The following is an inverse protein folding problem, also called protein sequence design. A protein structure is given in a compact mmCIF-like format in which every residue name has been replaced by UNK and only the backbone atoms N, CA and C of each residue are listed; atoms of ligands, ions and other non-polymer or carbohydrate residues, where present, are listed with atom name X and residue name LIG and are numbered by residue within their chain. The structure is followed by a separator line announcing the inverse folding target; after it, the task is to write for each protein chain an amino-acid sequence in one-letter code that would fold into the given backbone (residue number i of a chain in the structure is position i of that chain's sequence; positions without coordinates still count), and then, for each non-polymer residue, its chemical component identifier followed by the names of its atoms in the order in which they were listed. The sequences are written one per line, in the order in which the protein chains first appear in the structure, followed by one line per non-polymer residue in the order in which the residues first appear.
data_IF_354971392088
#
_entry.id   IF_354971392088
#
_cell.length_a   1.000
_cell.length_b   1.000
_cell.length_c   1.000
_cell.angle_alpha   90.00
_cell.angle_beta   90.00
_cell.angle_gamma   90.00
#
_symmetry.space_group_name_H-M   'P 1'
#
loop_
_entity.id
_entity.type
_entity.pdbx_description
1 polymer ?
#
# COMPACT_ATOMS: atom_id res chain seq x y z
N UNK A 1 12.35 -39.94 2.50
CA UNK A 1 13.95 -39.05 2.19
C UNK A 1 13.96 -38.20 2.43
N UNK A 2 14.70 -37.74 3.99
CA UNK A 2 14.55 -36.41 4.38
C UNK A 2 15.85 -36.05 3.37
N UNK A 3 15.33 -34.85 2.91
CA UNK A 3 16.38 -33.37 1.90
C UNK A 3 17.20 -33.19 3.39
N UNK A 4 18.76 -33.30 3.06
CA UNK A 4 19.85 -32.32 3.78
C UNK A 4 19.33 -30.75 4.41
N UNK A 5 18.63 -30.56 5.37
CA UNK A 5 18.89 -29.11 5.27
C UNK A 5 19.62 -28.34 4.78
N UNK A 6 21.02 -28.42 4.27
CA UNK A 6 21.95 -27.82 3.37
C UNK A 6 21.15 -27.21 1.78
N UNK A 7 20.52 -28.80 1.64
CA UNK A 7 19.92 -28.44 0.09
C UNK A 7 18.66 -27.74 0.34
N UNK A 8 17.84 -28.21 1.18
CA UNK A 8 16.77 -26.79 1.70
C UNK A 8 17.02 -25.42 1.66
N UNK A 9 18.35 -24.72 2.22
CA UNK A 9 19.00 -23.31 2.39
C UNK A 9 19.04 -22.88 1.00
N UNK A 10 19.71 -24.17 -0.16
CA UNK A 10 20.45 -23.68 -1.33
C UNK A 10 19.44 -23.46 -2.18
N UNK A 11 18.01 -24.35 -2.38
CA UNK A 11 17.20 -23.83 -2.65
C UNK A 11 16.31 -22.64 -2.34
N UNK A 12 15.91 -22.65 -1.07
CA UNK A 12 15.28 -20.84 -0.47
C UNK A 12 16.14 -20.36 -1.42
N UNK A 13 16.98 -20.22 -1.25
CA UNK A 13 18.23 -18.67 -1.77
C UNK A 13 17.63 -18.68 -3.63
N UNK A 14 17.99 -20.12 -3.86
CA UNK A 14 17.77 -19.87 -5.35
C UNK A 14 16.01 -19.32 -5.67
N UNK A 15 15.18 -19.86 -4.78
CA UNK A 15 13.73 -19.73 -4.86
C UNK A 15 13.32 -18.07 -4.61
N UNK A 16 14.60 -17.48 -3.85
CA UNK A 16 14.45 -15.80 -3.59
C UNK A 16 14.80 -15.16 -4.22
N UNK A 17 15.37 -15.72 -5.78
CA UNK A 17 15.74 -14.88 -7.22
C UNK A 17 14.28 -14.93 -7.56
N UNK A 18 13.94 -16.28 -7.96
CA UNK A 18 12.65 -16.42 -8.61
C UNK A 18 11.17 -15.19 -7.53
N UNK A 19 11.28 -15.44 -6.84
CA UNK A 19 10.27 -14.86 -5.80
C UNK A 19 10.71 -13.09 -5.99
N UNK A 20 11.77 -12.45 -6.03
CA UNK A 20 12.55 -11.22 -5.92
C UNK A 20 11.93 -10.69 -7.42
N UNK A 21 11.97 -11.56 -8.39
CA UNK A 21 11.63 -11.03 -10.37
C UNK A 21 10.27 -11.21 -10.22
N UNK A 22 9.98 -12.35 -9.56
CA UNK A 22 8.16 -12.17 -9.51
C UNK A 22 7.53 -10.62 -9.21
N UNK A 23 8.07 -10.47 -7.87
CA UNK A 23 7.77 -9.16 -6.86
C UNK A 23 8.23 -8.10 -7.69
N UNK A 24 8.97 -8.17 -8.10
CA UNK A 24 9.58 -6.79 -9.62
C UNK A 24 8.45 -6.92 -10.63
N UNK A 25 8.16 -7.85 -11.61
CA UNK A 25 7.08 -7.96 -12.70
C UNK A 25 5.65 -7.24 -12.19
N UNK A 26 5.48 -7.79 -10.55
CA UNK A 26 4.39 -8.17 -10.29
C UNK A 26 4.00 -6.42 -10.09
N UNK A 27 5.27 -5.87 -9.19
CA UNK A 27 5.19 -4.32 -9.36
C UNK A 27 5.59 -3.29 -10.09
N UNK A 28 5.94 -3.82 -11.77
CA UNK A 28 5.38 -3.22 -12.66
C UNK A 28 3.82 -3.40 -13.42
N UNK A 29 3.34 -4.23 -13.09
CA UNK A 29 2.06 -4.60 -13.60
C UNK A 29 1.05 -4.04 -12.47
N UNK A 30 1.22 -3.82 -11.55
CA UNK A 30 0.54 -3.24 -10.08
C UNK A 30 1.27 -1.53 -9.94
N UNK A 31 2.08 -0.93 -10.70
CA UNK A 31 2.38 -0.08 -10.42
C UNK A 31 1.23 1.18 -10.86
N UNK A 32 0.34 1.89 -10.09
CA UNK A 32 -0.71 2.58 -9.75
C UNK A 32 -0.42 3.34 -11.32
N UNK A 33 -0.92 3.75 -11.95
CA UNK A 33 -1.12 4.46 -13.36
C UNK A 33 -1.03 6.25 -12.73
N UNK A 34 -0.07 6.93 -12.60
CA UNK A 34 -0.42 7.93 -12.09
C UNK A 34 -1.38 9.01 -13.14
N UNK A 35 -2.60 9.02 -12.44
CA UNK A 35 -3.86 10.23 -13.34
C UNK A 35 -2.54 11.55 -13.72
N UNK A 36 -1.80 11.60 -13.64
CA UNK A 36 -0.88 13.05 -14.13
C UNK A 36 -0.55 12.76 -15.68
N UNK A 37 -0.21 12.14 -16.30
CA UNK A 37 -0.60 11.76 -17.63
C UNK A 37 -1.73 11.70 -18.02
N UNK A 38 -2.64 11.22 -17.82
CA UNK A 38 -3.72 11.02 -18.45
C UNK A 38 -4.34 13.20 -18.74
N UNK A 39 -4.41 13.27 -17.36
CA UNK A 39 -4.79 14.83 -16.95
C UNK A 39 -3.66 15.64 -18.55
N UNK A 40 -2.49 15.47 -18.73
CA UNK A 40 -1.35 16.06 -19.90
C UNK A 40 -1.75 15.66 -21.11
N UNK A 41 -2.40 14.34 -21.52
CA UNK A 41 -2.60 14.10 -22.72
C UNK A 41 -4.12 14.94 -23.07
N UNK A 42 -4.94 14.78 -22.09
CA UNK A 42 -5.79 15.70 -22.25
C UNK A 42 -5.76 17.47 -22.30
N UNK A 43 -4.73 17.73 -21.81
CA UNK A 43 -4.60 19.14 -21.85
C UNK A 43 -3.58 19.36 -23.52
N UNK A 44 -2.87 18.23 -23.86
CA UNK A 44 -2.49 18.53 -24.85
C UNK A 44 -3.20 18.58 -25.89
N UNK A 45 -4.48 17.25 -26.02
CA UNK A 45 -5.40 17.06 -26.54
C UNK A 45 -6.23 18.91 -27.04
N UNK A 46 -6.24 19.09 -25.89
CA UNK A 46 -6.83 20.73 -25.68
C UNK A 46 -6.40 21.63 -26.42
N UNK A 47 -4.95 21.79 -26.71
CA UNK A 47 -4.09 22.93 -27.52
C UNK A 47 -3.87 22.29 -28.61
N UNK A 48 -4.38 21.12 -29.08
CA UNK A 48 -4.41 20.41 -30.69
C UNK A 48 -5.27 20.80 -31.17
N UNK A 49 -6.69 20.52 -30.41
CA UNK A 49 -7.92 20.28 -31.41
C UNK A 49 -8.48 21.75 -31.69
N UNK A 50 -8.24 22.61 -30.53
CA UNK A 50 -9.20 23.96 -30.91
C UNK A 50 -8.77 24.55 -32.44
N UNK A 51 -6.98 24.49 -32.41
CA UNK A 51 -6.54 24.76 -33.63
C UNK A 51 -7.00 24.83 -34.92
N UNK A 52 -7.85 23.69 -35.10
CA UNK A 52 -8.05 23.07 -36.61
C UNK A 52 -9.24 22.78 -36.38
N UNK A 53 -10.46 23.14 -35.21
CA UNK A 53 -11.63 22.40 -35.87
C UNK A 53 -12.33 23.41 -35.13
N UNK A 54 -12.53 24.32 -34.04
CA UNK A 54 -13.35 25.09 -33.74
C UNK A 54 -13.05 26.36 -33.23
N UNK A 55 -13.87 27.19 -33.79
CA UNK A 55 -13.74 28.82 -33.43
C UNK A 55 -14.28 29.10 -31.82
N UNK A 56 -13.24 29.26 -31.23
CA UNK A 56 -13.01 30.03 -29.89
C UNK A 56 -14.50 30.74 -29.46
N UNK A 57 -15.21 31.10 -30.22
CA UNK A 57 -16.49 32.17 -29.96
C UNK A 57 -17.59 32.00 -29.75
N UNK A 58 -17.81 30.20 -29.90
CA UNK A 58 -19.39 29.80 -30.30
C UNK A 58 -19.49 28.96 -28.76
N UNK A 59 -20.61 29.53 -27.75
CA UNK A 59 -21.22 28.39 -26.41
C UNK A 59 -21.08 27.48 -26.92
N UNK A 60 -21.39 26.70 -27.98
CA UNK A 60 -21.65 25.20 -28.04
C UNK A 60 -20.17 24.66 -28.45
N UNK A 61 -18.76 25.27 -28.79
CA UNK A 61 -17.66 24.63 -29.30
C UNK A 61 -17.23 24.44 -27.65
N UNK A 62 -17.09 25.64 -26.97
CA UNK A 62 -16.91 25.44 -25.65
C UNK A 62 -17.75 24.15 -24.77
N UNK A 63 -18.74 24.11 -24.87
CA UNK A 63 -19.60 23.18 -24.50
C UNK A 63 -18.92 21.58 -24.88
N UNK A 64 -18.75 21.04 -26.26
CA UNK A 64 -18.34 19.90 -27.07
C UNK A 64 -16.83 19.75 -26.16
N UNK A 65 -15.87 20.89 -26.12
CA UNK A 65 -14.34 20.90 -25.62
C UNK A 65 -14.43 20.53 -23.94
N UNK A 66 -15.48 20.67 -23.40
CA UNK A 66 -15.83 20.14 -21.73
C UNK A 66 -16.12 19.10 -21.39
N UNK A 67 -16.93 18.78 -22.55
CA UNK A 67 -17.83 17.24 -22.63
C UNK A 67 -16.63 16.36 -22.87
N UNK A 68 -15.78 16.46 -23.88
CA UNK A 68 -14.91 15.66 -23.91
C UNK A 68 -14.12 15.81 -23.28
N UNK A 69 -13.73 16.59 -22.54
CA UNK A 69 -12.44 16.15 -21.37
C UNK A 69 -13.10 15.78 -20.39
N UNK A 70 -13.97 16.06 -19.83
CA UNK A 70 -14.79 15.13 -18.95
C UNK A 70 -15.13 13.39 -19.49
N UNK A 71 -15.49 12.79 -20.50
CA UNK A 71 -15.40 12.08 -21.39
C UNK A 71 -14.00 11.40 -20.95
N UNK A 72 -12.87 11.87 -21.11
CA UNK A 72 -11.30 11.48 -21.23
C UNK A 72 -11.14 10.93 -20.06
N UNK A 73 -11.62 11.83 -19.20
CA UNK A 73 -10.94 11.75 -17.77
C UNK A 73 -11.60 10.54 -16.98
N UNK A 74 -13.48 10.83 -17.67
CA UNK A 74 -13.95 9.72 -17.12
C UNK A 74 -13.50 7.71 -17.33
N UNK A 75 -12.45 7.66 -19.01
CA UNK A 75 -12.66 7.03 -19.51
C UNK A 75 -11.11 6.49 -19.24
N UNK A 76 -10.33 7.34 -18.59
CA UNK A 76 -8.79 7.11 -18.65
C UNK A 76 -8.64 5.68 -17.57
N UNK A 77 -9.35 5.45 -16.38
CA UNK A 77 -9.10 4.57 -15.33
C UNK A 77 -9.66 3.24 -16.34
N UNK A 78 -10.66 2.72 -17.70
CA UNK A 78 -10.53 1.93 -17.87
C UNK A 78 -9.63 1.56 -19.21
N UNK A 79 -9.47 2.45 -19.52
CA UNK A 79 -8.29 2.18 -20.52
C UNK A 79 -7.24 1.96 -20.24
N UNK A 80 -6.33 1.97 -18.64
CA UNK A 80 -5.72 1.85 -17.86
C UNK A 80 -5.76 0.46 -17.34
N UNK A 81 -7.55 -0.10 -17.10
CA UNK A 81 -7.19 -1.37 -16.98
C UNK A 81 -6.99 -2.25 -17.68
N UNK A 82 -7.30 -1.91 -19.41
CA UNK A 82 -7.16 -2.80 -20.22
C UNK A 82 -5.61 -2.56 -21.05
N UNK A 83 -5.23 -1.77 -20.54
CA UNK A 83 -3.09 -2.11 -20.68
C UNK A 83 -2.70 -2.60 -19.47
N UNK A 84 -3.22 -2.64 -18.00
CA UNK A 84 -3.06 -3.61 -16.94
C UNK A 84 -3.28 -4.80 -17.65
N UNK A 85 -4.44 -5.29 -17.97
CA UNK A 85 -4.67 -6.63 -18.64
C UNK A 85 -3.88 -7.69 -19.77
N UNK A 86 -3.68 -6.32 -20.56
CA UNK A 86 -2.26 -6.44 -22.01
C UNK A 86 -1.06 -6.60 -21.21
N UNK A 87 -0.65 -6.06 -20.45
CA UNK A 87 0.92 -5.83 -20.05
C UNK A 87 0.51 -7.41 -18.57
N UNK A 88 0.13 -7.59 -17.96
CA UNK A 88 -0.33 -8.81 -17.24
C UNK A 88 0.10 -10.36 -17.92
N UNK A 89 -1.00 -10.22 -19.26
CA UNK A 89 -1.19 -10.94 -20.54
C UNK A 89 0.05 -11.56 -21.06
N UNK A 90 1.33 -10.31 -21.28
CA UNK A 90 2.63 -10.38 -21.71
C UNK A 90 3.45 -11.19 -20.57
N UNK A 91 3.27 -10.92 -19.17
CA UNK A 91 4.50 -11.13 -18.28
C UNK A 91 4.03 -12.66 -17.65
N UNK A 92 2.47 -12.76 -18.07
CA UNK A 92 1.58 -14.46 -17.39
C UNK A 92 2.44 -15.73 -17.41
N UNK A 93 3.53 -15.76 -19.37
CA UNK A 93 3.88 -17.06 -19.34
C UNK A 93 5.61 -16.76 -18.68
N UNK A 94 5.99 -15.56 -18.56
CA UNK A 94 7.36 -15.48 -17.72
C UNK A 94 6.84 -16.04 -16.10
N UNK A 95 5.90 -15.51 -15.66
CA UNK A 95 5.33 -15.86 -14.23
C UNK A 95 4.81 -17.41 -13.91
N UNK A 96 4.58 -18.05 -15.39
CA UNK A 96 4.27 -19.23 -14.95
C UNK A 96 5.93 -19.98 -14.77
N UNK A 97 6.73 -19.98 -15.83
CA UNK A 97 8.14 -20.17 -15.70
C UNK A 97 8.47 -20.51 -14.45
N UNK A 98 8.79 -18.84 -13.56
CA UNK A 98 9.12 -19.02 -12.20
C UNK A 98 8.11 -20.21 -11.38
N UNK A 99 7.01 -19.60 -11.60
CA UNK A 99 6.14 -20.61 -10.40
C UNK A 99 6.85 -21.95 -11.08
N UNK A 100 6.72 -22.53 -12.37
CA UNK A 100 7.05 -23.94 -12.63
C UNK A 100 8.21 -24.06 -12.09
N UNK A 101 9.70 -23.14 -12.21
CA UNK A 101 10.74 -23.75 -11.41
C UNK A 101 11.17 -23.15 -10.10
N UNK A 102 10.33 -22.80 -9.38
CA UNK A 102 10.10 -22.86 -8.02
C UNK A 102 9.56 -23.87 -7.45
N UNK A 103 8.26 -24.34 -7.71
CA UNK A 103 7.40 -25.69 -7.67
C UNK A 103 8.43 -27.31 -7.77
N UNK A 104 8.87 -26.69 -8.52
CA UNK A 104 9.66 -27.91 -8.98
C UNK A 104 10.66 -28.19 -7.71
N UNK A 105 11.23 -26.85 -7.13
CA UNK A 105 11.85 -27.34 -5.59
C UNK A 105 11.52 -26.99 -4.74
N UNK A 106 10.34 -26.34 -4.38
CA UNK A 106 9.17 -26.15 -3.16
C UNK A 106 7.88 -26.43 -3.82
N UNK A 107 7.04 -27.38 -3.40
CA UNK A 107 5.76 -27.93 -3.82
C UNK A 107 4.60 -26.63 -3.43
N UNK A 108 5.20 -25.50 -3.18
CA UNK A 108 3.97 -24.74 -3.04
C UNK A 108 4.36 -23.37 -3.57
N UNK A 109 3.07 -23.08 -4.53
CA UNK A 109 3.49 -22.24 -5.50
C UNK A 109 4.25 -20.60 -4.94
N UNK A 110 4.81 -20.16 -6.19
CA UNK A 110 5.63 -18.96 -5.79
C UNK A 110 4.67 -17.49 -5.27
N UNK A 111 3.33 -17.34 -5.27
CA UNK A 111 2.38 -16.53 -4.58
C UNK A 111 2.16 -16.52 -3.99
N UNK A 112 2.78 -17.32 -3.03
CA UNK A 112 2.33 -17.46 -1.31
C UNK A 112 3.82 -17.20 -0.89
N UNK A 113 4.90 -16.79 -1.00
CA UNK A 113 6.45 -16.67 -0.44
C UNK A 113 6.73 -15.30 -1.24
N UNK A 114 6.98 -14.22 -0.40
CA UNK A 114 7.83 -13.49 -0.19
C UNK A 114 9.05 -13.29 0.06
N UNK A 115 9.68 -12.77 -0.85
CA UNK A 115 11.73 -12.65 0.16
C UNK A 115 11.55 -12.26 1.84
N UNK A 116 10.68 -11.65 2.20
CA UNK A 116 10.78 -11.75 3.56
C UNK A 116 10.42 -13.37 4.32
N UNK A 117 9.65 -13.99 3.76
CA UNK A 117 9.44 -15.23 4.43
C UNK A 117 10.00 -16.42 3.80
N UNK A 118 11.04 -16.04 2.79
CA UNK A 118 11.85 -16.78 2.26
C UNK A 118 13.52 -16.57 3.53
N UNK A 119 13.64 -15.42 3.70
CA UNK A 119 14.72 -14.71 4.88
C UNK A 119 14.47 -15.31 5.79
N UNK A 120 12.94 -15.38 6.44
CA UNK A 120 12.55 -16.11 7.42
C UNK A 120 13.22 -17.71 7.76
N UNK A 121 12.86 -18.44 6.56
CA UNK A 121 12.57 -19.62 6.69
C UNK A 121 14.20 -20.36 6.44
N UNK A 122 15.29 -19.43 6.14
CA UNK A 122 16.28 -19.45 6.03
C UNK A 122 16.54 -18.99 7.15
N UNK A 123 16.62 -18.41 7.63
CA UNK A 123 17.34 -18.47 9.20
C UNK A 123 16.46 -19.35 10.47
N UNK A 124 15.33 -19.68 10.43
CA UNK A 124 14.77 -20.77 11.38
C UNK A 124 15.45 -22.02 11.07
N UNK A 125 16.10 -22.20 9.56
CA UNK A 125 16.97 -23.76 9.20
C UNK A 125 18.24 -23.27 9.76
N UNK A 126 18.62 -22.41 9.38
CA UNK A 126 20.21 -22.04 9.89
C UNK A 126 20.80 -21.73 11.23
N UNK A 127 19.65 -21.51 12.01
CA UNK A 127 19.27 -21.37 13.42
C UNK A 127 19.27 -22.32 14.39
N UNK A 128 18.57 -23.92 13.12
CA UNK A 128 18.45 -24.81 13.85
C UNK A 128 17.00 -24.59 14.77
N UNK A 129 15.77 -24.15 14.53
CA UNK A 129 14.82 -23.76 15.00
C UNK A 129 14.03 -24.78 14.34
N UNK A 130 14.24 -25.36 12.70
CA UNK A 130 13.40 -25.90 12.32
C UNK A 130 14.77 -27.09 11.43
N UNK A 131 14.05 -28.41 11.18
CA UNK A 131 14.38 -29.14 10.48
C UNK A 131 14.18 -29.18 9.06
N UNK A 132 12.81 -28.77 8.93
CA UNK A 132 12.18 -28.80 7.59
C UNK A 132 11.58 -27.58 7.12
N UNK A 133 11.20 -27.49 6.01
CA UNK A 133 10.86 -26.30 5.38
C UNK A 133 9.39 -26.01 6.01
N UNK A 134 8.67 -27.22 6.45
CA UNK A 134 7.17 -27.03 7.06
C UNK A 134 7.79 -26.47 8.15
N UNK A 135 8.31 -26.80 9.12
CA UNK A 135 8.67 -26.12 10.25
C UNK A 135 9.38 -24.79 10.19
N UNK A 136 9.68 -24.38 8.98
CA UNK A 136 10.66 -23.16 9.24
C UNK A 136 9.53 -22.31 8.69
N UNK A 137 8.28 -22.82 7.67
CA UNK A 137 7.20 -22.04 7.41
C UNK A 137 6.65 -21.64 8.41
N UNK A 138 5.90 -22.68 9.52
CA UNK A 138 5.18 -22.29 10.70
C UNK A 138 5.85 -21.53 11.99
N UNK A 139 7.14 -21.63 12.19
CA UNK A 139 8.17 -20.42 12.78
C UNK A 139 8.03 -19.07 12.15
N UNK A 140 8.05 -19.48 11.09
CA UNK A 140 7.77 -17.78 10.47
C UNK A 140 6.54 -16.72 10.79
N UNK A 141 5.75 -17.60 10.44
CA UNK A 141 4.08 -17.57 10.59
C UNK A 141 3.87 -16.88 12.31
N UNK A 142 4.47 -17.39 13.26
CA UNK A 142 4.00 -17.82 14.43
C UNK A 142 4.82 -16.17 14.68
N UNK A 143 6.12 -16.19 14.16
CA UNK A 143 6.93 -14.74 14.56
C UNK A 143 6.22 -13.69 13.47
N UNK A 144 5.59 -13.65 12.48
CA UNK A 144 5.02 -12.28 11.49
C UNK A 144 3.77 -12.34 12.86
N UNK A 145 2.92 -12.67 12.88
CA UNK A 145 1.70 -12.68 13.97
C UNK A 145 2.25 -11.84 15.09
N UNK A 146 2.85 -12.15 15.94
CA UNK A 146 3.46 -12.16 16.83
C UNK A 146 4.15 -10.82 16.20
N UNK A 147 4.94 -10.21 16.07
CA UNK A 147 5.51 -8.58 15.14
C UNK A 147 3.85 -8.07 14.80
N UNK A 148 3.29 -8.43 13.78
CA UNK A 148 2.12 -7.60 13.43
C UNK A 148 1.30 -7.24 14.66
N UNK A 149 1.40 -8.25 15.95
CA UNK A 149 0.13 -7.74 16.94
C UNK A 149 1.13 -6.73 18.21
N UNK A 150 2.32 -6.97 18.05
CA UNK A 150 3.45 -5.93 18.84
C UNK A 150 3.36 -4.71 18.33
N UNK A 151 3.42 -4.30 16.98
CA UNK A 151 3.10 -3.02 16.19
C UNK A 151 1.80 -2.33 16.24
N UNK A 152 0.68 -2.91 16.37
CA UNK A 152 -0.88 -2.99 16.72
C UNK A 152 -0.62 -2.20 18.05
N UNK A 153 -0.38 -2.76 19.35
CA UNK A 153 -0.15 -2.76 20.30
C UNK A 153 0.61 -1.37 20.77
N UNK A 154 1.64 -1.13 19.80
CA UNK A 154 2.26 -0.11 20.42
C UNK A 154 1.73 1.19 19.55
N UNK A 155 0.94 1.14 18.35
CA UNK A 155 -0.23 1.99 17.94
C UNK A 155 -0.99 2.56 18.82
N UNK A 156 -1.69 1.79 19.18
CA UNK A 156 -2.46 1.48 20.27
C UNK A 156 -2.38 2.53 21.53
N UNK A 157 -0.82 2.24 21.95
CA UNK A 157 -0.38 2.75 23.19
C UNK A 157 -0.24 4.35 22.88
N UNK A 158 0.44 4.83 21.79
CA UNK A 158 0.59 5.91 21.10
C UNK A 158 -0.25 6.49 21.16
N UNK A 159 -1.67 6.75 20.22
CA UNK A 159 -2.60 6.65 20.11
C UNK A 159 -3.38 7.04 21.91
N UNK A 160 -3.75 5.88 22.81
CA UNK A 160 -4.02 6.04 23.75
C UNK A 160 -3.24 7.49 24.67
N UNK A 161 -2.10 7.61 25.04
CA UNK A 161 -1.01 8.79 25.20
C UNK A 161 -1.35 9.79 24.63
N UNK A 162 -1.65 9.90 23.28
CA UNK A 162 -2.02 11.04 22.88
C UNK A 162 -3.42 11.59 23.32
N UNK A 163 -4.30 10.49 23.47
CA UNK A 163 -5.50 10.59 23.73
C UNK A 163 -5.99 11.54 25.17
N UNK A 164 -4.79 10.94 26.53
CA UNK A 164 -4.71 11.40 27.81
C UNK A 164 -4.09 12.27 27.60
N UNK A 165 -3.15 13.03 27.32
CA UNK A 165 -2.59 14.26 26.85
C UNK A 165 -3.78 15.56 26.65
N UNK A 166 -4.77 15.09 25.39
CA UNK A 166 -5.37 15.96 24.97
C UNK A 166 -6.71 16.06 25.88
N UNK A 167 -7.06 15.19 26.77
CA UNK A 167 -7.69 15.21 27.67
C UNK A 167 -7.02 15.88 28.98
N UNK A 168 -6.34 15.83 29.20
CA UNK A 168 -5.63 16.77 30.43
C UNK A 168 -5.15 18.06 30.05
N UNK A 169 -4.95 18.27 28.90
CA UNK A 169 -5.32 19.95 28.08
C UNK A 169 -6.36 20.47 28.10
N UNK A 170 -7.68 19.50 27.43
CA UNK A 170 -9.02 20.19 28.00
C UNK A 170 -9.19 20.16 29.22
N UNK A 171 -9.19 19.43 29.93
CA UNK A 171 -9.44 19.42 31.64
C UNK A 171 -8.73 20.73 32.25
N UNK A 172 -7.33 20.94 31.77
CA UNK A 172 -6.87 22.27 32.50
C UNK A 172 -7.72 23.31 31.92
N UNK A 173 -7.88 23.46 30.58
CA UNK A 173 -8.74 24.57 30.40
C UNK A 173 -9.89 24.85 30.34
N UNK A 174 -10.40 23.48 31.03
CA UNK A 174 -11.97 23.50 31.74
C UNK A 174 -11.72 24.51 32.82
N UNK A 175 -10.73 23.67 33.53
CA UNK A 175 -10.56 24.50 34.77
C UNK A 175 -10.25 25.85 35.63
N UNK A 176 -9.52 26.11 34.09
CA UNK A 176 -9.34 27.73 33.70
C UNK A 176 -10.33 28.45 33.51
N UNK A 177 -10.96 28.08 32.97
CA UNK A 177 -12.27 28.77 32.56
C UNK A 177 -13.32 29.26 33.31
N UNK A 178 -13.11 27.77 34.32
CA UNK A 178 -14.08 27.80 35.79
C UNK A 178 -14.02 28.94 36.54
N UNK A 179 -12.41 29.14 37.10
CA UNK A 179 -12.54 29.79 37.81
C UNK A 179 -12.36 31.39 37.11
N UNK A 180 -11.58 31.55 35.92
CA UNK A 180 -12.07 32.86 35.31
C UNK A 180 -13.23 33.19 35.76
N UNK A 181 -14.08 32.32 35.56
CA UNK A 181 -15.96 32.32 35.48
C UNK A 181 -16.33 33.41 37.31
N UNK A 182 -15.68 32.67 37.74
CA UNK A 182 -16.14 32.58 39.39
C UNK A 182 -15.37 34.01 39.68
N UNK A 183 -14.21 34.44 39.55
CA UNK A 183 -13.79 35.85 39.53
C UNK A 183 -14.47 37.05 38.46
N UNK A 184 -14.92 36.20 37.67
CA UNK A 184 -15.81 37.34 36.93
C UNK A 184 -17.29 37.61 37.89
N UNK A 185 -18.00 36.65 38.32
CA UNK A 185 -18.82 36.53 39.39
C UNK A 185 -18.87 37.25 40.17
N UNK A 186 -17.76 37.06 40.96
CA UNK A 186 -17.07 37.71 42.02
C UNK A 186 -17.28 39.12 42.17
N UNK A 187 -15.89 39.47 41.26
CA UNK A 187 -15.88 41.39 40.71
C UNK A 187 -17.70 41.94 40.35
N UNK A 188 -18.28 41.15 39.70
CA UNK A 188 -19.49 41.63 39.44
C UNK A 188 -20.17 42.27 40.49
N UNK A 189 -20.38 41.11 41.58
CA UNK A 189 -21.13 41.07 42.94
C UNK A 189 -20.35 42.12 43.77
N UNK A 190 -19.33 42.30 43.61
CA UNK A 190 -18.64 43.57 44.23
C UNK A 190 -19.12 44.99 44.04
N UNK A 191 -19.29 44.88 42.48
CA UNK A 191 -19.28 46.56 42.00
C UNK A 191 -21.23 46.73 41.86
N UNK A 192 -21.83 45.83 42.62
CA UNK A 192 -23.36 46.31 42.82
C UNK A 192 -23.60 46.34 44.55
N UNK A 193 -22.76 46.27 45.13
CA UNK A 193 -22.33 46.95 46.76
C UNK A 193 -22.23 48.24 46.67
#
# INVERSE_FOLDING_TARGET
MCMQKEEWIQRLREGRYYVSSYESIMNKIHKRPSRIPGVLVAFVLLIILPGWLFRYNDTSSMFIMWASLIVLVAVWPSMISIFRKVTASKYDPQIQEYDQKFQRSVPIPIKYFTVKKIDGCIAALESGAADDLKEALAVWQVTETSEAQRTLLEEQNILLKKQIRVTKEAASASRDAASASQEAANAVNQLSR
#
